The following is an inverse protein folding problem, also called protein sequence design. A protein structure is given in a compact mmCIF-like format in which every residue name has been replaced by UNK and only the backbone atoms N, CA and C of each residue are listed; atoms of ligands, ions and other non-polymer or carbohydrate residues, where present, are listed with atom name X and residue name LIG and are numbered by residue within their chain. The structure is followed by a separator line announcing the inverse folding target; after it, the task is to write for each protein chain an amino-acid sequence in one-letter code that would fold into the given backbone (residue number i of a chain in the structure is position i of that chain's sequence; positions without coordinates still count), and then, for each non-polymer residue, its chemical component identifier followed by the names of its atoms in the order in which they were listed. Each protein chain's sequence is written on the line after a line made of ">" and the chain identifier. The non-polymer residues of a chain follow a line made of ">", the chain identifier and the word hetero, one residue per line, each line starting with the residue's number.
data_IF_646033548558
#
_entry.id   IF_646033548558
#
_cell.length_a   1.000
_cell.length_b   1.000
_cell.length_c   1.000
_cell.angle_alpha   90.00
_cell.angle_beta   90.00
_cell.angle_gamma   90.00
#
_symmetry.space_group_name_H-M   'P 1'
#
loop_
_entity.id
_entity.type
_entity.pdbx_description
1 polymer ?
#
# COMPACT_ATOMS: atom_id res chain seq x y z
N UNK A 1 15.28 -22.91 10.31
CA UNK A 1 16.82 -22.96 11.41
C UNK A 1 17.96 -21.83 11.08
N UNK A 2 18.04 -21.13 9.59
CA UNK A 2 18.98 -20.52 9.22
C UNK A 2 19.06 -18.99 10.09
N UNK A 3 17.92 -18.61 10.41
CA UNK A 3 18.09 -17.62 11.14
C UNK A 3 17.47 -17.26 12.41
N UNK A 4 18.06 -18.30 13.29
CA UNK A 4 18.26 -18.79 14.89
C UNK A 4 20.17 -18.89 14.84
N UNK A 5 20.66 -19.18 13.73
CA UNK A 5 21.87 -19.67 14.05
C UNK A 5 22.90 -18.22 13.24
N UNK A 6 22.34 -17.28 12.50
CA UNK A 6 22.90 -16.09 12.11
C UNK A 6 22.77 -15.06 13.09
N UNK A 7 21.20 -14.94 14.17
CA UNK A 7 21.12 -14.19 15.27
C UNK A 7 22.35 -14.93 16.20
N UNK A 8 22.42 -15.92 16.60
CA UNK A 8 23.56 -16.11 17.62
C UNK A 8 24.79 -15.65 16.95
N UNK A 9 25.31 -15.92 15.46
CA UNK A 9 26.78 -15.80 14.91
C UNK A 9 26.95 -14.15 14.84
N UNK A 10 25.49 -13.10 14.37
CA UNK A 10 26.10 -12.29 14.60
C UNK A 10 25.62 -10.99 15.51
N UNK A 11 25.20 -11.90 16.48
CA UNK A 11 24.02 -10.92 17.72
C UNK A 11 23.17 -9.97 17.15
N UNK A 12 23.19 -9.46 16.00
CA UNK A 12 21.99 -8.87 15.08
C UNK A 12 20.74 -9.66 15.02
N UNK A 13 19.94 -8.17 15.32
CA UNK A 13 17.97 -8.80 15.29
C UNK A 13 17.99 -9.18 14.13
N UNK A 14 17.12 -10.44 13.86
CA UNK A 14 16.60 -10.95 12.49
C UNK A 14 15.26 -10.82 12.40
N UNK A 15 14.92 -10.26 11.16
CA UNK A 15 13.10 -9.92 11.75
C UNK A 15 12.78 -10.38 9.92
N UNK A 16 12.16 -11.20 9.78
CA UNK A 16 11.25 -11.73 8.52
C UNK A 16 9.85 -11.80 8.64
N UNK A 17 8.90 -11.76 7.66
CA UNK A 17 7.21 -12.08 7.66
C UNK A 17 7.21 -13.39 7.19
N UNK A 18 6.14 -14.21 8.34
CA UNK A 18 5.53 -15.22 7.44
C UNK A 18 4.10 -15.74 6.97
N UNK A 19 3.51 -16.01 6.85
CA UNK A 19 2.20 -16.66 6.54
C UNK A 19 1.84 -18.09 7.21
N UNK A 20 1.37 -18.21 8.19
CA UNK A 20 1.04 -19.61 8.70
C UNK A 20 -0.43 -19.71 8.49
N UNK A 21 -1.22 -20.73 7.55
CA UNK A 21 -2.27 -21.46 7.25
C UNK A 21 -2.23 -22.34 9.13
N UNK A 22 -3.34 -21.64 9.43
CA UNK A 22 -3.90 -22.70 10.22
C UNK A 22 -5.41 -22.70 10.26
N UNK A 23 -5.86 -23.55 10.54
CA UNK A 23 -7.67 -23.90 10.61
C UNK A 23 -8.50 -23.05 9.41
N UNK A 24 -8.27 -23.10 8.34
CA UNK A 24 -8.19 -22.47 7.16
C UNK A 24 -8.20 -20.85 7.53
N UNK A 25 -7.20 -20.49 8.69
CA UNK A 25 -7.12 -19.05 8.45
C UNK A 25 -5.82 -19.02 8.55
N UNK A 26 -5.62 -18.01 7.29
CA UNK A 26 -3.88 -17.33 7.29
C UNK A 26 -3.72 -16.05 8.33
N UNK A 27 -2.41 -16.76 8.91
CA UNK A 27 -1.87 -15.40 9.91
C UNK A 27 -0.88 -15.26 9.56
N UNK A 28 -1.06 -13.27 9.35
CA UNK A 28 0.41 -12.66 9.01
C UNK A 28 1.42 -12.51 10.06
N UNK A 29 2.47 -12.83 10.03
CA UNK A 29 3.16 -13.15 11.49
C UNK A 29 4.41 -12.38 10.66
N UNK A 30 4.75 -11.16 12.15
CA UNK A 30 6.49 -10.95 11.89
C UNK A 30 7.34 -11.77 12.88
N UNK A 31 8.24 -12.54 12.81
CA UNK A 31 9.25 -13.13 13.44
C UNK A 31 10.31 -12.46 13.34
N UNK A 32 10.67 -12.06 14.94
CA UNK A 32 11.99 -11.68 15.07
C UNK A 32 12.69 -12.22 16.66
N UNK A 33 14.11 -12.24 15.66
CA UNK A 33 15.02 -13.52 16.39
C UNK A 33 16.31 -12.86 16.77
N UNK A 34 16.79 -12.33 18.35
CA UNK A 34 17.10 -12.14 18.61
C UNK A 34 18.39 -12.95 19.90
N UNK A 35 19.63 -12.81 19.57
CA UNK A 35 20.28 -13.66 20.22
C UNK A 35 20.41 -13.17 22.31
N UNK A 36 20.22 -14.16 22.93
CA UNK A 36 20.42 -13.93 24.26
C UNK A 36 21.00 -14.09 24.95
N UNK A 37 22.34 -15.45 24.18
CA UNK A 37 23.55 -15.77 24.82
C UNK A 37 24.13 -16.58 23.69
N UNK A 38 25.41 -16.89 23.36
CA UNK A 38 26.10 -17.53 22.75
C UNK A 38 25.49 -18.98 22.16
N UNK A 39 24.33 -19.67 23.02
CA UNK A 39 23.68 -20.93 22.31
C UNK A 39 21.90 -20.27 22.18
N UNK A 40 21.30 -19.42 22.79
CA UNK A 40 20.08 -19.01 23.24
C UNK A 40 19.78 -17.57 22.44
N UNK A 41 18.51 -18.27 21.80
CA UNK A 41 17.63 -17.34 21.25
C UNK A 41 16.12 -16.98 21.77
N UNK A 42 16.08 -15.59 21.83
CA UNK A 42 14.36 -15.37 22.19
C UNK A 42 13.74 -14.56 20.57
N UNK A 43 12.89 -15.47 20.70
CA UNK A 43 12.08 -15.39 19.37
C UNK A 43 10.35 -14.94 19.85
N UNK A 44 10.12 -14.04 19.09
CA UNK A 44 9.12 -12.98 19.41
C UNK A 44 8.44 -13.39 18.45
N UNK A 45 6.56 -13.95 18.30
CA UNK A 45 6.25 -13.28 16.82
C UNK A 45 4.61 -12.78 17.18
N UNK A 46 4.82 -11.84 16.17
CA UNK A 46 3.61 -10.70 16.29
C UNK A 46 3.11 -11.07 15.45
N UNK A 47 1.70 -10.90 15.46
CA UNK A 47 0.61 -10.72 14.98
C UNK A 47 0.98 -9.64 13.91
N UNK A 48 0.95 -9.40 12.77
CA UNK A 48 0.31 -7.79 12.02
C UNK A 48 -0.27 -7.73 10.83
N UNK A 49 -1.75 -8.84 10.84
CA UNK A 49 -2.57 -8.67 9.64
C UNK A 49 -3.06 -7.38 10.15
N UNK A 50 -3.86 -6.50 10.91
CA UNK A 50 -4.33 -5.50 11.29
C UNK A 50 -3.70 -4.78 10.67
N UNK A 51 -2.81 -4.25 10.92
CA UNK A 51 -1.48 -2.92 10.37
C UNK A 51 -1.54 -3.56 8.77
N UNK A 52 -1.70 -4.93 8.02
CA UNK A 52 -1.43 -4.96 6.73
C UNK A 52 -2.80 -4.36 5.99
N UNK A 53 -4.23 -4.77 7.00
CA UNK A 53 -5.41 -4.67 6.52
C UNK A 53 -5.83 -2.83 6.47
N UNK A 54 -5.01 -2.26 7.51
CA UNK A 54 -4.80 -0.47 7.83
C UNK A 54 -4.17 0.04 6.23
N UNK A 55 -3.49 -0.42 5.85
CA UNK A 55 -2.00 -0.17 5.27
C UNK A 55 -2.77 -0.27 3.98
N UNK A 56 -3.31 -1.33 3.28
CA UNK A 56 -3.96 -2.10 1.83
C UNK A 56 -5.42 -0.66 2.07
N UNK A 57 -6.23 -0.51 3.47
CA UNK A 57 -7.02 0.28 3.08
C UNK A 57 -6.94 1.72 2.83
N UNK A 58 -6.13 2.07 3.35
CA UNK A 58 -5.12 3.31 3.24
C UNK A 58 -4.80 3.52 1.56
N UNK A 59 -4.04 2.80 0.50
CA UNK A 59 -3.76 2.79 -0.61
C UNK A 59 -4.84 2.75 -1.42
N UNK A 60 -5.99 2.26 -1.11
CA UNK A 60 -7.50 1.76 -1.64
C UNK A 60 -8.18 3.10 -1.31
N UNK A 61 -8.24 3.94 -0.32
CA UNK A 61 -8.60 5.30 0.06
C UNK A 61 -7.70 6.35 -0.75
N UNK A 62 -6.56 6.31 -1.02
CA UNK A 62 -5.41 7.17 -1.90
C UNK A 62 -5.86 7.12 -3.35
N UNK A 63 -6.58 5.66 -3.91
CA UNK A 63 -6.38 5.70 -5.55
C UNK A 63 -8.17 5.66 -5.50
N UNK A 64 -8.87 5.93 -4.34
CA UNK A 64 -10.03 6.32 -4.98
C UNK A 64 -10.41 8.05 -4.98
N UNK A 65 -9.61 8.47 -4.00
CA UNK A 65 -9.35 9.61 -4.32
C UNK A 65 -8.53 10.47 -5.43
N UNK A 66 -7.53 9.71 -6.01
CA UNK A 66 -6.60 10.37 -6.94
C UNK A 66 -7.89 9.72 -8.38
N UNK A 67 -8.37 9.11 -8.06
CA UNK A 67 -9.66 8.62 -9.17
C UNK A 67 -10.21 9.44 -9.25
N UNK A 68 -10.93 10.32 -8.25
CA UNK A 68 -11.98 11.16 -8.15
C UNK A 68 -11.27 12.33 -8.93
N UNK A 69 -9.93 12.88 -8.15
CA UNK A 69 -9.63 14.56 -8.60
C UNK A 69 -8.93 13.99 -10.45
N UNK A 70 -9.08 12.85 -11.01
CA UNK A 70 -8.40 12.51 -12.16
C UNK A 70 -10.09 12.71 -13.51
N UNK A 71 -10.69 12.23 -12.40
CA UNK A 71 -12.10 12.44 -13.25
C UNK A 71 -12.55 13.44 -13.05
N UNK A 72 -12.47 14.94 -12.15
CA UNK A 72 -12.77 16.18 -12.13
C UNK A 72 -11.87 16.86 -13.25
N UNK A 73 -10.87 16.82 -13.08
CA UNK A 73 -9.67 17.34 -13.98
C UNK A 73 -10.46 17.00 -15.80
N UNK A 74 -10.34 16.00 -15.76
CA UNK A 74 -11.14 15.54 -17.11
C UNK A 74 -11.81 16.58 -17.56
N UNK A 75 -13.18 16.20 -16.40
CA UNK A 75 -14.50 16.94 -16.79
C UNK A 75 -14.63 18.37 -17.08
N UNK A 76 -13.42 19.00 -16.04
CA UNK A 76 -12.88 20.50 -16.19
C UNK A 76 -12.66 20.85 -17.64
N UNK A 77 -11.30 19.82 -18.15
CA UNK A 77 -10.50 20.12 -19.18
C UNK A 77 -12.09 20.21 -20.24
N UNK A 78 -12.56 19.06 -20.29
CA UNK A 78 -13.52 18.79 -21.69
C UNK A 78 -14.61 20.14 -21.80
N UNK A 79 -15.02 20.34 -20.48
CA UNK A 79 -15.82 21.52 -20.42
C UNK A 79 -15.42 23.06 -21.29
N UNK A 80 -14.25 22.96 -20.35
CA UNK A 80 -13.33 24.06 -21.25
C UNK A 80 -13.33 23.74 -22.85
N UNK A 81 -12.85 22.82 -23.19
CA UNK A 81 -12.86 23.07 -24.50
C UNK A 81 -14.75 23.00 -24.89
N UNK A 82 -15.29 22.45 -24.51
CA UNK A 82 -17.05 22.41 -25.40
C UNK A 82 -17.21 23.98 -25.12
N UNK A 83 -17.15 24.64 -24.36
CA UNK A 83 -17.30 26.10 -24.30
C UNK A 83 -16.56 26.96 -25.19
N UNK A 84 -14.95 26.62 -25.68
CA UNK A 84 -14.38 27.66 -26.70
C UNK A 84 -15.22 27.07 -28.09
N UNK A 85 -15.21 25.69 -27.93
CA UNK A 85 -15.92 25.54 -29.72
C UNK A 85 -17.10 25.94 -30.07
N UNK A 86 -18.14 26.13 -28.29
CA UNK A 86 -19.21 26.29 -29.06
C UNK A 86 -19.16 28.08 -28.47
N UNK A 87 -18.54 28.89 -28.49
CA UNK A 87 -17.76 30.33 -28.83
C UNK A 87 -17.39 30.42 -30.45
N UNK A 88 -16.79 29.97 -30.58
CA UNK A 88 -16.45 29.81 -31.97
C UNK A 88 -17.00 29.35 -33.26
N UNK A 89 -18.50 28.73 -32.92
CA UNK A 89 -19.53 28.51 -33.63
C UNK A 89 -20.27 29.27 -33.75
N UNK A 90 -20.66 30.07 -33.00
CA UNK A 90 -21.54 31.45 -32.37
C UNK A 90 -21.04 32.49 -33.55
N UNK A 91 -19.44 32.60 -33.33
CA UNK A 91 -18.81 34.06 -34.11
C UNK A 91 -18.88 33.47 -35.73
N UNK A 92 -18.97 32.10 -35.77
CA UNK A 92 -19.01 32.22 -37.61
C UNK A 92 -20.77 32.59 -38.30
N UNK A 93 -21.48 32.51 -36.88
CA UNK A 93 -22.96 32.77 -37.41
C UNK A 93 -23.76 34.29 -37.36
N UNK A 94 -22.38 34.97 -36.81
CA UNK A 94 -22.96 36.22 -36.45
C UNK A 94 -21.76 37.39 -37.63
N UNK A 95 -20.87 36.34 -38.20
CA UNK A 95 -19.87 37.28 -39.31
C UNK A 95 -20.42 37.45 -40.33
N UNK A 96 -21.68 36.44 -40.83
CA UNK A 96 -22.22 35.95 -42.20
C UNK A 96 -23.56 36.25 -42.15
#
# INVERSE_FOLDING_TARGET
>A
MEYTQTAIQTGELQIYEQKIVSDERVYDQEVRIVAIADTEVLVMIRDIRDRKQAEEASILEERNRMAREIHDTLAQTLTGVLVHMGAISRWERVTF
#
